data_IF_702063539864
#
_entry.id   IF_702063539864
#
_cell.length_a   1.000
_cell.length_b   1.000
_cell.length_c   1.000
_cell.angle_alpha   90.00
_cell.angle_beta   90.00
_cell.angle_gamma   90.00
#
_symmetry.space_group_name_H-M   'P 1'
#
loop_
_entity.id
_entity.type
_entity.pdbx_description
1 polymer ?
#
# COMPACT_ATOMS: atom_id res chain seq x y z
N UNK A 1 36.66 -2.07 6.62
CA UNK A 1 35.10 -2.15 5.68
C UNK A 1 33.49 -2.66 7.22
N UNK A 2 34.27 -3.95 7.35
CA UNK A 2 33.06 -4.40 8.64
C UNK A 2 32.64 -3.58 9.49
N UNK A 3 33.48 -2.84 10.05
CA UNK A 3 33.67 -1.35 10.91
C UNK A 3 32.24 -0.39 11.07
N UNK A 4 31.86 -0.09 9.12
CA UNK A 4 31.17 1.29 8.90
C UNK A 4 29.71 0.08 8.95
N UNK A 5 29.60 -1.02 9.06
CA UNK A 5 28.41 -2.31 9.07
C UNK A 5 27.91 -2.01 10.34
N UNK A 6 28.98 -2.61 11.93
CA UNK A 6 28.96 -2.65 12.79
C UNK A 6 28.28 -1.37 13.80
N UNK A 7 28.77 -0.11 12.78
CA UNK A 7 28.65 1.41 13.51
C UNK A 7 27.42 1.84 12.56
N UNK A 8 26.92 1.79 11.79
CA UNK A 8 25.15 1.92 11.16
C UNK A 8 24.42 0.75 11.17
N UNK A 9 24.82 -0.02 11.77
CA UNK A 9 23.99 -1.25 11.94
C UNK A 9 22.06 -0.68 12.35
N UNK A 10 22.52 0.27 13.33
CA UNK A 10 21.40 0.60 13.93
C UNK A 10 20.61 1.36 12.84
N UNK A 11 20.58 2.33 11.76
CA UNK A 11 20.47 2.79 10.82
C UNK A 11 19.76 2.14 9.70
N UNK A 12 20.65 0.70 8.83
CA UNK A 12 20.33 0.08 8.49
C UNK A 12 18.67 -0.69 8.35
N UNK A 13 19.10 -0.86 10.12
CA UNK A 13 17.61 -1.46 10.66
C UNK A 13 16.43 -0.99 10.49
N UNK A 14 16.58 0.27 10.89
CA UNK A 14 15.85 1.36 10.89
C UNK A 14 14.98 2.01 9.07
N UNK A 15 16.41 2.32 8.37
CA UNK A 15 15.59 2.18 7.01
C UNK A 15 14.88 0.52 6.55
N UNK A 16 15.40 -0.13 6.94
CA UNK A 16 14.61 -1.68 6.14
C UNK A 16 13.19 -1.81 6.84
N UNK A 17 12.85 -0.99 8.42
CA UNK A 17 11.49 -1.31 8.87
C UNK A 17 10.90 -0.09 8.17
N UNK A 18 11.34 1.30 8.05
CA UNK A 18 10.63 1.82 7.19
C UNK A 18 10.02 1.75 5.83
N UNK A 19 11.51 1.11 5.30
CA UNK A 19 10.87 0.72 3.83
C UNK A 19 9.52 -0.62 4.00
N UNK A 20 10.01 -1.54 4.65
CA UNK A 20 9.35 -2.60 4.93
C UNK A 20 7.58 -2.26 5.39
N UNK A 21 7.40 -1.34 5.82
CA UNK A 21 6.05 -0.70 6.01
C UNK A 21 5.54 0.16 4.75
N UNK A 22 6.14 0.79 4.59
CA UNK A 22 5.63 1.48 2.96
C UNK A 22 5.95 0.47 1.72
N UNK A 23 6.33 -0.90 1.78
CA UNK A 23 6.43 -1.22 0.86
C UNK A 23 5.15 -2.45 1.29
N UNK A 24 5.23 -2.42 2.65
CA UNK A 24 3.55 -3.23 2.64
C UNK A 24 2.13 -2.68 2.62
N UNK A 25 2.44 -1.35 2.68
CA UNK A 25 1.40 -0.18 2.18
C UNK A 25 0.57 -0.34 1.20
N UNK A 26 2.40 -0.04 0.11
CA UNK A 26 2.15 -0.06 -1.37
C UNK A 26 1.69 -1.28 -1.83
N UNK A 27 2.21 -2.66 -1.65
CA UNK A 27 1.60 -3.86 -1.82
C UNK A 27 -0.06 -4.27 -1.55
N UNK A 28 -0.38 -3.32 -0.55
CA UNK A 28 -2.00 -3.97 0.15
C UNK A 28 -2.82 -3.23 -0.95
N UNK A 29 -2.60 -1.58 -0.95
CA UNK A 29 -2.83 -1.34 -2.13
C UNK A 29 -3.17 -1.61 -3.56
N UNK A 30 -1.78 -2.54 -3.96
CA UNK A 30 -2.12 -3.24 -5.31
C UNK A 30 -2.93 -4.25 -5.81
N UNK A 31 -2.56 -4.75 -3.90
CA UNK A 31 -3.24 -6.37 -4.43
C UNK A 31 -4.74 -5.89 -4.42
N UNK A 32 -5.16 -4.92 -3.29
CA UNK A 32 -7.17 -4.04 -3.21
C UNK A 32 -7.11 -3.43 -4.72
N UNK A 33 -6.59 -3.00 -5.58
CA UNK A 33 -6.97 -2.82 -6.43
C UNK A 33 -6.74 -3.61 -7.51
N UNK A 34 -6.45 -4.81 -7.57
CA UNK A 34 -6.19 -6.03 -8.10
C UNK A 34 -7.37 -6.77 -8.03
N UNK A 35 -7.85 -6.54 -6.83
CA UNK A 35 -9.32 -7.22 -6.05
C UNK A 35 -10.30 -6.52 -6.42
N UNK A 36 -10.16 -4.76 -7.21
CA UNK A 36 -11.36 -4.49 -7.32
C UNK A 36 -11.52 -3.48 -6.75
N UNK A 37 -11.11 -3.54 -5.44
CA UNK A 37 -11.43 -2.29 -4.18
C UNK A 37 -11.03 -0.74 -4.75
N UNK A 38 -12.26 -0.43 -5.19
CA UNK A 38 -11.93 1.10 -5.53
C UNK A 38 -11.19 1.99 -4.19
N UNK A 39 -10.88 2.73 -4.32
CA UNK A 39 -10.69 4.00 -3.12
C UNK A 39 -11.75 4.52 -2.38
N UNK A 40 -12.86 4.36 -2.88
CA UNK A 40 -13.67 4.44 -2.08
C UNK A 40 -13.98 2.83 -1.23
N UNK A 41 -13.69 3.30 0.16
CA UNK A 41 -13.43 1.96 0.72
C UNK A 41 -15.25 1.10 1.04
N UNK A 42 -15.73 1.47 0.30
CA UNK A 42 -17.13 0.66 0.42
C UNK A 42 -17.01 -0.74 -0.61
N UNK A 43 -16.91 -1.96 -0.54
CA UNK A 43 -16.68 -3.06 -1.29
C UNK A 43 -18.01 -2.91 -2.07
N UNK A 44 -18.22 -2.55 -3.10
CA UNK A 44 -18.88 -1.77 -4.09
C UNK A 44 -19.56 -3.48 -5.23
N UNK A 45 -20.40 -4.47 -4.30
CA UNK A 45 -20.67 -5.61 -4.71
C UNK A 45 -21.98 -4.79 -4.66
N UNK A 46 -22.30 -3.88 -3.51
CA UNK A 46 -23.80 -3.43 -3.24
C UNK A 46 -24.09 -1.48 -2.95
N UNK A 47 -22.86 -0.51 -3.86
CA UNK A 47 -22.79 0.40 -3.37
C UNK A 47 -24.28 1.10 -4.62
N UNK A 48 -25.01 1.64 -3.42
CA UNK A 48 -26.48 2.61 -4.20
C UNK A 48 -26.20 3.54 -4.73
N UNK A 49 -24.62 4.30 -4.73
CA UNK A 49 -24.28 5.02 -6.03
C UNK A 49 -23.46 4.39 -7.12
N UNK A 50 -23.71 3.31 -7.42
CA UNK A 50 -23.62 2.71 -9.29
C UNK A 50 -24.22 3.65 -10.10
N UNK A 51 -25.42 4.21 -9.51
CA UNK A 51 -26.51 4.56 -10.47
C UNK A 51 -25.63 5.88 -10.77
N UNK A 52 -24.38 7.07 -10.38
CA UNK A 52 -24.19 8.26 -10.12
C UNK A 52 -22.74 8.32 -11.01
N UNK A 53 -22.66 7.26 -10.96
CA UNK A 53 -20.53 6.69 -11.24
C UNK A 53 -20.40 5.94 -12.68
N UNK A 54 -21.54 5.12 -13.29
CA UNK A 54 -21.36 4.33 -14.32
C UNK A 54 -22.18 4.99 -15.43
N UNK A 55 -21.95 6.57 -15.88
CA UNK A 55 -22.38 7.38 -17.19
C UNK A 55 -21.28 8.01 -17.13
N UNK A 56 -20.88 6.96 -18.25
CA UNK A 56 -19.59 7.38 -18.84
C UNK A 56 -19.89 6.92 -20.40
N UNK A 57 -20.62 7.78 -21.54
CA UNK A 57 -20.82 7.63 -22.82
C UNK A 57 -20.00 7.35 -23.30
#
# INVERSE_FOLDING_TARGET
MLAFIGENIATIVVCGFLAGITGAIIARMVIDRKRGVSSCGCGCSSCTMSSAYHQKK
#
